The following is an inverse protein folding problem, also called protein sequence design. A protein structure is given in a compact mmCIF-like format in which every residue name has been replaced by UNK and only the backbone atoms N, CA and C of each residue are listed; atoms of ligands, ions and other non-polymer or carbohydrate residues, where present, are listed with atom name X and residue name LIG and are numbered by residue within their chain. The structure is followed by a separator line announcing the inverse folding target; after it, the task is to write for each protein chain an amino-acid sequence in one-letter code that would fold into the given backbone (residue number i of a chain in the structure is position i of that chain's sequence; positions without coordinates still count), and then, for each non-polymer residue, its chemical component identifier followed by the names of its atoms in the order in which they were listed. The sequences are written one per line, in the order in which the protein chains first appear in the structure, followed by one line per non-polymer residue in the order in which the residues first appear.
data_IF_790916457366
#
_entry.id   IF_790916457366
#
_cell.length_a   1.000
_cell.length_b   1.000
_cell.length_c   1.000
_cell.angle_alpha   90.00
_cell.angle_beta   90.00
_cell.angle_gamma   90.00
#
_symmetry.space_group_name_H-M   'P 1'
#
loop_
_entity.id
_entity.type
_entity.pdbx_description
1 polymer ?
#
# COMPACT_ATOMS: atom_id res chain seq x y z
N UNK A 1 -3.92 -33.39 32.09
CA UNK A 1 -2.05 -33.88 31.11
C UNK A 1 -2.95 -33.46 29.68
N UNK A 2 -2.64 -31.96 29.26
CA UNK A 2 -2.68 -31.46 27.54
C UNK A 2 -3.61 -31.19 27.14
N UNK A 3 -4.66 -29.86 27.46
CA UNK A 3 -3.95 -28.74 26.69
C UNK A 3 -3.58 -28.29 25.75
N UNK A 4 -3.82 -27.64 24.67
CA UNK A 4 -3.84 -27.66 23.21
C UNK A 4 -4.34 -28.58 21.95
N UNK A 5 -5.40 -27.44 21.52
CA UNK A 5 -5.58 -26.53 20.66
C UNK A 5 -7.00 -26.17 20.69
N UNK A 6 -7.02 -24.54 21.48
CA UNK A 6 -7.82 -24.08 20.94
C UNK A 6 -7.87 -23.47 19.59
N UNK A 7 -8.28 -23.98 18.17
CA UNK A 7 -8.40 -22.74 17.10
C UNK A 7 -9.49 -21.43 17.71
N UNK A 8 -8.71 -20.68 18.25
CA UNK A 8 -9.20 -19.32 18.38
C UNK A 8 -9.79 -18.98 17.07
N UNK A 9 -11.03 -19.16 16.26
CA UNK A 9 -11.53 -18.27 15.12
C UNK A 9 -11.41 -16.68 16.19
N UNK A 10 -10.11 -16.22 16.39
CA UNK A 10 -10.38 -15.21 16.26
C UNK A 10 -11.06 -14.44 14.87
N UNK A 11 -12.51 -14.05 14.89
CA UNK A 11 -13.10 -12.86 14.48
C UNK A 11 -12.37 -11.53 14.15
N UNK A 12 -11.55 -11.74 13.33
CA UNK A 12 -11.19 -10.19 13.09
C UNK A 12 -12.21 -9.31 12.62
N UNK A 13 -12.85 -8.36 13.91
CA UNK A 13 -13.83 -7.81 13.51
C UNK A 13 -12.94 -7.05 12.20
N UNK A 14 -13.54 -7.67 10.90
CA UNK A 14 -13.65 -6.60 9.85
C UNK A 14 -14.32 -5.05 10.17
N UNK A 15 -12.96 -4.48 10.36
CA UNK A 15 -14.12 -2.80 10.66
C UNK A 15 -14.17 -2.70 9.04
N UNK A 16 -15.52 -2.86 8.53
CA UNK A 16 -16.05 -2.37 7.30
C UNK A 16 -15.87 -0.76 7.12
N UNK A 17 -15.48 0.19 7.55
CA UNK A 17 -15.81 0.90 7.98
C UNK A 17 -14.86 2.24 7.22
N UNK A 18 -13.31 1.15 7.03
CA UNK A 18 -12.44 2.69 6.05
C UNK A 18 -12.84 2.15 4.89
N UNK A 19 -13.26 3.81 4.50
CA UNK A 19 -13.93 4.17 2.89
C UNK A 19 -12.57 4.90 2.79
N UNK A 20 -12.28 3.58 1.73
CA UNK A 20 -10.92 3.81 0.81
C UNK A 20 -11.15 5.39 -0.08
N UNK A 21 -12.25 5.51 -0.33
CA UNK A 21 -12.63 6.54 -1.52
C UNK A 21 -12.17 7.70 -1.10
N UNK A 22 -12.08 7.99 0.33
CA UNK A 22 -11.99 9.59 0.73
C UNK A 22 -10.27 9.47 0.71
N UNK A 23 -9.79 8.60 0.85
CA UNK A 23 -8.06 8.32 1.12
C UNK A 23 -7.39 8.86 -0.01
N UNK A 24 -6.46 9.59 -0.52
CA UNK A 24 -5.41 10.44 -0.90
C UNK A 24 -4.27 9.17 -0.65
N UNK A 25 -4.04 8.68 -1.60
CA UNK A 25 -2.52 7.95 -1.53
C UNK A 25 -1.88 7.47 -2.67
N UNK A 26 -0.86 7.31 -3.03
CA UNK A 26 0.21 7.10 -3.52
C UNK A 26 0.84 6.03 -3.78
N UNK A 27 0.84 4.84 -4.46
CA UNK A 27 1.64 3.65 -4.23
C UNK A 27 2.54 3.24 -5.46
N UNK A 28 4.16 3.22 -4.78
CA UNK A 28 4.95 3.10 -5.86
C UNK A 28 5.40 1.61 -5.90
N UNK A 29 6.25 1.03 -7.17
CA UNK A 29 5.83 -0.27 -7.73
C UNK A 29 4.79 -0.89 -8.18
N UNK A 30 5.07 -2.18 -8.11
CA UNK A 30 4.02 -3.48 -9.14
C UNK A 30 4.24 -3.68 -10.38
N UNK A 31 3.96 -4.75 -10.52
CA UNK A 31 4.45 -5.19 -11.68
C UNK A 31 3.21 -4.80 -12.51
N UNK A 32 2.80 -3.63 -14.16
CA UNK A 32 2.17 -3.23 -14.53
C UNK A 32 0.58 -3.65 -15.14
N UNK A 33 0.66 -5.53 -14.89
CA UNK A 33 -0.80 -5.73 -15.04
C UNK A 33 -1.42 -5.80 -13.13
N UNK A 34 -0.68 -5.66 -12.59
CA UNK A 34 -1.45 -5.68 -10.79
C UNK A 34 -1.34 -4.40 -11.10
N UNK A 35 -0.88 -3.29 -11.56
CA UNK A 35 -1.15 -1.67 -11.25
C UNK A 35 -2.45 -1.45 -12.12
N UNK A 36 -3.06 -2.44 -12.75
CA UNK A 36 -4.13 -2.56 -14.04
C UNK A 36 -5.42 -2.67 -12.92
N UNK A 37 -5.06 -3.83 -12.55
CA UNK A 37 -5.72 -4.35 -11.37
C UNK A 37 -6.31 -3.82 -10.07
N UNK A 38 -5.60 -3.39 -9.78
CA UNK A 38 -5.40 -2.05 -8.63
C UNK A 38 -5.92 -0.73 -8.93
N UNK A 39 -6.12 -0.41 -10.07
CA UNK A 39 -6.66 0.77 -10.41
C UNK A 39 -8.40 0.34 -10.78
N UNK A 40 -8.64 -0.63 -11.07
CA UNK A 40 -9.72 -1.04 -11.25
C UNK A 40 -10.74 -0.55 -9.55
N UNK A 41 -10.06 -1.13 -9.15
CA UNK A 41 -10.25 -1.55 -7.45
C UNK A 41 -10.10 -0.26 -6.76
N UNK A 42 -9.54 1.10 -6.74
CA UNK A 42 -9.00 1.90 -6.41
C UNK A 42 -8.65 3.34 -6.99
N UNK A 43 -9.40 3.57 -7.45
CA UNK A 43 -10.08 4.54 -8.35
C UNK A 43 -9.30 6.06 -8.32
N UNK A 44 -9.24 6.20 -6.47
CA UNK A 44 -8.98 7.64 -6.25
C UNK A 44 -7.18 7.22 -5.64
N UNK A 45 -6.52 6.50 -5.68
CA UNK A 45 -5.44 5.80 -5.77
C UNK A 45 -4.46 6.42 -7.09
N UNK A 46 -3.22 6.88 -7.03
CA UNK A 46 -2.20 7.46 -7.88
C UNK A 46 -1.03 6.40 -8.23
N UNK A 47 -1.07 5.69 -9.09
CA UNK A 47 -0.17 4.45 -8.92
C UNK A 47 1.38 4.39 -10.04
N UNK A 48 2.64 4.65 -9.33
CA UNK A 48 4.04 5.08 -10.08
C UNK A 48 4.50 3.21 -10.16
N UNK A 49 4.83 3.45 -11.37
CA UNK A 49 5.34 1.67 -11.87
C UNK A 49 6.76 1.49 -11.24
N UNK A 50 7.11 1.00 -11.21
CA UNK A 50 8.87 0.44 -10.68
C UNK A 50 9.50 1.26 -11.63
N UNK A 51 9.66 1.19 -12.81
CA UNK A 51 10.21 1.43 -13.56
C UNK A 51 10.30 2.80 -13.95
N UNK A 52 9.62 3.72 -13.34
CA UNK A 52 9.37 5.41 -13.72
C UNK A 52 10.61 6.00 -12.39
N UNK A 53 11.28 5.46 -12.60
CA UNK A 53 12.67 6.70 -11.42
C UNK A 53 12.76 7.99 -11.86
N UNK A 54 12.48 8.63 -12.80
CA UNK A 54 12.32 9.74 -13.28
C UNK A 54 10.94 10.64 -12.67
N UNK A 55 10.16 10.25 -11.42
CA UNK A 55 8.74 10.92 -11.31
C UNK A 55 9.61 12.25 -10.40
N UNK A 56 8.78 13.19 -10.50
CA UNK A 56 8.90 14.32 -9.70
C UNK A 56 8.10 14.18 -8.03
N UNK A 57 9.56 13.98 -7.54
CA UNK A 57 9.55 14.23 -5.92
C UNK A 57 8.42 14.95 -5.17
N UNK A 58 8.05 16.38 -6.08
CA UNK A 58 6.80 17.03 -5.58
C UNK A 58 5.43 16.70 -5.19
N UNK A 59 5.28 15.35 -5.79
CA UNK A 59 4.16 14.60 -6.02
C UNK A 59 3.83 14.31 -4.74
N UNK A 60 4.81 13.70 -3.83
CA UNK A 60 4.58 13.33 -2.55
C UNK A 60 3.94 14.45 -1.37
N UNK A 61 4.24 15.64 -1.60
CA UNK A 61 3.88 16.31 -0.86
C UNK A 61 2.48 16.57 -1.17
N UNK A 62 1.65 16.10 -1.95
CA UNK A 62 0.52 16.15 -2.43
C UNK A 62 -0.41 14.76 -1.69
N UNK A 63 0.28 13.77 -1.12
CA UNK A 63 -0.25 12.80 -0.72
C UNK A 63 0.02 12.61 1.23
N UNK A 64 -1.09 12.26 1.60
CA UNK A 64 -0.69 11.68 2.85
C UNK A 64 -0.34 10.27 3.13
N UNK A 65 -0.83 9.39 2.74
CA UNK A 65 -0.16 7.90 2.51
C UNK A 65 0.51 7.67 1.40
N UNK A 66 1.63 7.15 1.59
CA UNK A 66 2.80 6.93 0.79
C UNK A 66 3.20 5.17 0.67
N UNK A 67 2.39 4.48 -0.58
CA UNK A 67 2.72 2.69 -0.25
C UNK A 67 3.77 2.36 -0.98
N UNK A 68 4.64 1.55 -0.82
CA UNK A 68 5.71 0.41 -1.51
C UNK A 68 5.42 -0.57 -1.94
N UNK A 69 4.92 -1.25 -3.04
CA UNK A 69 4.94 -2.56 -3.31
C UNK A 69 6.43 -3.00 -3.24
N UNK A 70 6.94 -3.75 -1.61
CA UNK A 70 8.62 -4.35 -1.63
C UNK A 70 8.89 -5.68 -2.77
N UNK A 71 7.55 -5.98 -3.45
CA UNK A 71 7.39 -7.25 -4.13
C UNK A 71 7.78 -7.11 -5.68
N UNK A 72 8.13 -5.92 -5.97
CA UNK A 72 8.49 -5.47 -7.22
C UNK A 72 8.70 -3.67 -7.09
N UNK A 73 10.04 -3.26 -6.65
CA UNK A 73 9.90 -1.74 -6.61
C UNK A 73 12.01 -1.81 -6.83
N UNK A 74 12.40 -0.95 -7.74
CA UNK A 74 13.51 -1.27 -7.94
C UNK A 74 14.42 -0.35 -6.57
N UNK A 75 15.72 -0.43 -6.25
CA UNK A 75 16.56 0.08 -5.22
C UNK A 75 16.82 1.75 -5.55
N UNK A 76 16.86 2.10 -6.20
CA UNK A 76 17.28 3.31 -6.95
C UNK A 76 15.68 4.55 -6.82
N UNK A 77 14.31 3.72 -7.10
CA UNK A 77 13.27 4.54 -6.87
C UNK A 77 13.37 4.27 -5.08
N UNK A 78 13.16 3.18 -4.67
CA UNK A 78 12.83 2.57 -3.03
C UNK A 78 13.76 4.20 -2.32
N UNK A 79 15.03 4.11 -2.48
CA UNK A 79 15.94 4.98 -1.73
C UNK A 79 15.43 6.26 -2.17
N UNK A 80 15.26 6.97 -3.80
CA UNK A 80 14.57 8.47 -3.83
C UNK A 80 12.91 8.66 -3.29
N UNK A 81 11.92 7.40 -2.71
CA UNK A 81 10.71 8.06 -2.09
C UNK A 81 11.81 7.77 -0.89
N UNK A 82 12.54 7.22 -0.25
CA UNK A 82 12.50 7.61 1.52
C UNK A 82 13.11 8.68 1.95
N UNK A 83 14.24 9.12 0.77
CA UNK A 83 15.17 10.38 0.14
C UNK A 83 14.04 11.90 0.42
N UNK A 84 13.09 11.83 0.30
CA UNK A 84 12.28 13.13 -0.28
C UNK A 84 10.66 12.51 0.07
N UNK A 85 10.34 11.79 1.72
CA UNK A 85 9.66 11.89 2.33
C UNK A 85 9.34 13.15 3.11
N UNK A 86 8.81 13.73 3.21
CA UNK A 86 8.20 14.52 4.48
C UNK A 86 7.80 13.83 5.78
N UNK A 87 7.69 15.00 6.97
CA UNK A 87 7.32 14.36 8.11
C UNK A 87 5.37 14.68 8.46
N UNK A 88 4.98 14.59 7.45
CA UNK A 88 3.48 14.31 7.31
C UNK A 88 3.01 13.24 6.47
N UNK A 89 4.02 12.89 5.42
CA UNK A 89 3.82 11.27 4.88
C UNK A 89 3.79 10.33 5.87
N UNK A 90 2.66 9.52 5.90
CA UNK A 90 2.57 7.75 6.19
C UNK A 90 2.91 7.13 5.03
N UNK A 91 4.48 6.88 5.81
CA UNK A 91 5.13 5.45 4.73
C UNK A 91 4.38 4.10 5.35
N UNK A 92 4.17 3.59 4.60
CA UNK A 92 3.22 1.87 4.10
C UNK A 92 3.74 1.15 3.46
N UNK A 93 3.86 0.02 3.62
CA UNK A 93 4.01 -1.43 2.70
C UNK A 93 3.24 -2.13 2.08
N UNK A 94 3.20 -2.77 1.15
CA UNK A 94 2.50 -3.74 0.83
C UNK A 94 3.45 -5.02 0.07
N UNK A 95 3.43 -6.02 0.30
CA UNK A 95 3.94 -7.42 -0.34
C UNK A 95 3.25 -8.42 -0.53
N UNK A 96 2.20 -8.23 -1.15
CA UNK A 96 1.31 -8.68 -1.59
C UNK A 96 0.88 -8.38 -2.86
N UNK A 97 1.22 -9.76 -3.87
CA UNK A 97 0.78 -9.86 -5.43
C UNK A 97 -0.53 -10.21 -5.91
N UNK A 98 -0.97 -10.68 -4.98
CA UNK A 98 -2.69 -11.44 -4.97
C UNK A 98 -3.45 -9.51 -4.78
N UNK A 99 -4.11 -9.18 -5.45
CA UNK A 99 -4.81 -7.74 -5.51
C UNK A 99 -5.87 -7.74 -4.39
N UNK A 100 -6.70 -8.83 -3.82
CA UNK A 100 -7.85 -8.30 -2.93
C UNK A 100 -6.65 -8.71 -1.42
N UNK A 101 -5.51 -9.60 -1.33
CA UNK A 101 -4.54 -9.58 -0.37
C UNK A 101 -3.86 -8.11 0.10
N UNK A 102 -3.37 -7.98 -0.84
CA UNK A 102 -2.90 -5.88 -1.17
C UNK A 102 -3.84 -4.97 -0.43
N UNK A 103 -5.23 -5.24 -1.30
CA UNK A 103 -6.08 -4.08 -0.46
C UNK A 103 -6.11 -4.85 1.02
N UNK A 104 -6.03 -5.74 1.63
CA UNK A 104 -6.35 -6.03 2.84
C UNK A 104 -4.97 -5.18 3.49
N UNK A 105 -3.92 -5.70 2.93
CA UNK A 105 -2.86 -4.89 3.07
C UNK A 105 -2.50 -3.10 3.83
N UNK A 106 -3.51 -2.31 2.97
CA UNK A 106 -4.11 -1.63 2.46
C UNK A 106 -4.48 -0.53 3.80
N UNK A 107 -5.73 -1.90 3.38
CA UNK A 107 -6.71 -1.68 4.73
C UNK A 107 -5.99 -1.66 6.46
N UNK A 108 -5.12 -2.77 6.63
CA UNK A 108 -4.64 -2.73 7.55
C UNK A 108 -3.75 -1.72 8.05
N UNK A 109 -3.22 -1.00 7.20
CA UNK A 109 -2.41 -0.32 7.01
C UNK A 109 -2.59 1.25 7.57
N UNK A 110 -3.81 1.44 7.26
CA UNK A 110 -4.79 2.60 7.45
C UNK A 110 -5.28 2.30 8.90
N UNK A 111 -5.90 1.28 9.34
CA UNK A 111 -6.30 0.90 10.98
C UNK A 111 -5.17 1.69 12.06
N UNK A 112 -4.63 2.56 12.07
CA UNK A 112 -4.01 3.16 12.56
C UNK A 112 -4.63 3.87 14.51
#
# INVERSE_FOLDING_TARGET
MFNQQQEQEEKVLIDESINLKNIKAIIFGGHPNWILKMKEKLTNFEFIPANTINFNVSILDSYEYVFINTSFIGHAMYYKIIENLNKDNKLRYINNVNVDRAIEDIKNALKI
#
